data_IF_450929428000
#
_entry.id   IF_450929428000
#
_cell.length_a   1.000
_cell.length_b   1.000
_cell.length_c   1.000
_cell.angle_alpha   90.00
_cell.angle_beta   90.00
_cell.angle_gamma   90.00
#
_symmetry.space_group_name_H-M   'P 1'
#
loop_
_entity.id
_entity.type
_entity.pdbx_description
1 polymer ?
#
# COMPACT_ATOMS: atom_id res chain seq x y z
N UNK A 1 -5.29 40.71 3.83
CA UNK A 1 -5.16 39.96 3.25
C UNK A 1 -3.65 40.01 2.30
N UNK A 2 -3.01 39.22 2.39
CA UNK A 2 -1.66 38.99 1.82
C UNK A 2 -1.80 37.93 0.97
N UNK A 3 -1.95 38.14 -0.04
CA UNK A 3 -1.97 36.41 -1.39
C UNK A 3 -0.79 35.56 -0.96
N UNK A 4 -1.32 34.79 -0.69
CA UNK A 4 -0.47 33.37 -0.99
C UNK A 4 -0.09 32.85 -1.89
N UNK A 5 0.87 33.29 -2.30
CA UNK A 5 1.10 32.53 -3.79
C UNK A 5 1.47 30.99 -3.67
N UNK A 6 0.29 30.12 -4.26
CA UNK A 6 0.54 28.68 -4.55
C UNK A 6 1.67 28.76 -5.69
N UNK A 7 2.90 28.23 -5.03
CA UNK A 7 4.27 27.69 -5.44
C UNK A 7 3.43 26.27 -5.41
N UNK A 8 3.60 26.05 -7.01
CA UNK A 8 2.99 24.77 -7.35
C UNK A 8 4.56 23.72 -7.06
N UNK A 9 4.61 23.38 -6.04
CA UNK A 9 5.86 22.54 -5.86
C UNK A 9 6.34 21.68 -6.80
N UNK A 10 6.74 21.66 -7.61
CA UNK A 10 7.40 20.42 -8.75
C UNK A 10 8.06 19.17 -7.91
N UNK A 11 7.10 18.37 -7.49
CA UNK A 11 7.19 17.02 -6.99
C UNK A 11 8.22 16.55 -7.71
N UNK A 12 9.71 16.10 -7.24
CA UNK A 12 10.70 15.51 -7.56
C UNK A 12 10.59 14.24 -8.09
N UNK A 13 10.42 13.67 -9.50
CA UNK A 13 9.86 12.28 -9.82
C UNK A 13 11.00 11.21 -9.37
N UNK A 14 10.72 10.46 -8.39
CA UNK A 14 11.35 9.35 -7.96
C UNK A 14 11.49 8.61 -9.41
N UNK A 15 12.88 8.32 -9.22
CA UNK A 15 13.34 7.36 -10.34
C UNK A 15 12.64 6.07 -9.95
N UNK A 16 12.46 5.70 -8.85
CA UNK A 16 11.90 3.71 -9.18
C UNK A 16 10.42 4.02 -9.90
N UNK A 17 9.71 5.03 -9.63
CA UNK A 17 8.29 5.35 -9.94
C UNK A 17 7.84 5.36 -11.58
N UNK A 18 9.42 5.80 -11.78
CA UNK A 18 9.15 5.86 -13.53
C UNK A 18 10.07 4.67 -14.09
N UNK A 19 11.01 4.07 -13.76
CA UNK A 19 11.26 2.87 -13.92
C UNK A 19 9.52 2.28 -14.29
N UNK A 20 9.18 1.65 -12.97
CA UNK A 20 7.95 0.92 -13.03
C UNK A 20 6.76 1.05 -14.10
N UNK A 21 6.72 2.72 -14.25
CA UNK A 21 5.81 2.69 -15.51
C UNK A 21 5.96 2.21 -16.64
N UNK A 22 7.89 2.54 -16.97
CA UNK A 22 8.46 2.50 -17.87
C UNK A 22 7.99 0.79 -18.52
N UNK A 23 8.68 0.03 -17.44
CA UNK A 23 8.26 -1.32 -17.13
C UNK A 23 7.00 -1.72 -17.92
N UNK A 24 5.62 -0.82 -17.28
CA UNK A 24 4.80 -1.34 -17.70
C UNK A 24 4.60 -1.44 -19.26
N UNK A 25 5.33 0.01 -19.78
CA UNK A 25 4.89 0.40 -21.71
C UNK A 25 5.56 -0.34 -21.71
N UNK A 26 6.81 -1.25 -21.82
CA UNK A 26 7.72 -2.14 -22.67
C UNK A 26 6.51 -3.29 -22.43
N UNK A 27 5.77 -4.01 -21.55
CA UNK A 27 5.47 -4.91 -21.11
C UNK A 27 4.11 -4.99 -21.91
N UNK A 28 3.26 -4.09 -21.71
CA UNK A 28 1.86 -3.80 -22.86
C UNK A 28 2.24 -4.06 -24.59
N UNK A 29 3.50 -3.25 -25.09
CA UNK A 29 3.70 -3.42 -25.94
C UNK A 29 4.48 -4.81 -26.10
N UNK A 30 5.05 -4.72 -25.79
CA UNK A 30 5.91 -6.44 -25.99
C UNK A 30 4.44 -7.55 -25.59
N UNK A 31 3.95 -7.52 -25.40
CA UNK A 31 2.67 -8.35 -24.92
C UNK A 31 2.06 -8.31 -26.58
N UNK A 32 1.26 -7.06 -26.80
CA UNK A 32 1.02 -7.20 -27.67
C UNK A 32 1.28 -7.01 -28.77
N UNK A 33 2.52 -6.77 -29.64
CA UNK A 33 3.20 -7.39 -29.68
C UNK A 33 3.82 -8.98 -30.46
N UNK A 34 3.61 -9.65 -29.62
CA UNK A 34 3.62 -11.11 -29.13
C UNK A 34 2.64 -11.83 -29.51
N UNK A 35 1.16 -11.34 -29.34
CA UNK A 35 -0.19 -11.76 -29.76
C UNK A 35 -0.49 -11.71 -31.01
N UNK A 36 -0.12 -10.26 -31.68
CA UNK A 36 0.00 -10.02 -33.19
C UNK A 36 0.75 -11.08 -33.86
N UNK A 37 2.04 -11.82 -33.39
CA UNK A 37 2.85 -12.06 -34.06
C UNK A 37 2.02 -13.96 -33.82
N UNK A 38 2.18 -14.45 -32.81
CA UNK A 38 1.58 -15.52 -32.76
C UNK A 38 -0.29 -15.90 -34.27
N UNK A 39 -0.82 -14.68 -33.88
CA UNK A 39 -1.84 -14.79 -34.63
C UNK A 39 -1.96 -14.40 -36.30
N UNK A 40 -0.95 -14.23 -36.51
CA UNK A 40 -0.18 -13.74 -38.19
C UNK A 40 -1.13 -12.54 -38.43
N UNK A 41 -1.11 -10.90 -37.78
CA UNK A 41 -1.94 -9.97 -37.71
C UNK A 41 -1.04 -9.16 -39.38
N UNK A 42 -2.21 -8.53 -40.10
CA UNK A 42 -1.67 -7.55 -40.62
C UNK A 42 -0.61 -6.22 -40.04
N UNK A 43 0.19 -5.87 -41.09
CA UNK A 43 0.57 -4.58 -40.26
C UNK A 43 -0.43 -3.02 -39.61
N UNK A 44 -1.01 -2.81 -40.36
CA UNK A 44 -2.53 -2.28 -40.04
C UNK A 44 -3.32 -2.79 -38.48
N UNK A 45 -3.25 -3.76 -38.74
CA UNK A 45 -4.11 -4.46 -36.95
C UNK A 45 -3.20 -3.93 -36.05
N UNK A 46 -1.66 -4.69 -36.50
CA UNK A 46 -0.74 -4.54 -35.18
C UNK A 46 -0.56 -2.80 -34.92
N UNK A 47 -1.04 -2.02 -35.89
CA UNK A 47 -1.21 -0.59 -35.65
C UNK A 47 -2.09 -0.04 -34.62
N UNK A 48 -3.55 -1.02 -35.26
CA UNK A 48 -4.57 -0.41 -34.57
C UNK A 48 -4.24 -0.88 -33.12
N UNK A 49 -3.81 -1.66 -32.85
CA UNK A 49 -3.39 -2.53 -31.61
C UNK A 49 -2.86 -1.72 -30.81
N UNK A 50 -1.68 -1.19 -31.11
CA UNK A 50 -0.63 -0.48 -30.81
C UNK A 50 -1.60 0.89 -30.30
N UNK A 51 -1.92 1.81 -31.12
CA UNK A 51 -3.17 3.20 -30.92
C UNK A 51 -3.88 3.06 -29.56
N UNK A 52 -4.64 1.16 -29.41
CA UNK A 52 -5.78 0.99 -28.52
C UNK A 52 -4.69 0.89 -27.06
N UNK A 53 -3.16 0.26 -27.31
CA UNK A 53 -2.42 0.41 -26.27
C UNK A 53 -2.20 1.55 -25.55
N UNK A 54 -1.75 2.94 -26.44
CA UNK A 54 -1.56 4.08 -26.05
C UNK A 54 -3.35 5.06 -25.70
N UNK A 55 -3.99 4.58 -26.21
CA UNK A 55 -5.43 4.97 -25.03
C UNK A 55 -5.37 4.67 -23.69
N UNK A 56 -4.94 3.08 -23.74
CA UNK A 56 -5.33 2.49 -22.53
C UNK A 56 -3.78 3.05 -21.42
N UNK A 57 -2.97 3.23 -21.90
CA UNK A 57 -1.65 3.59 -21.03
C UNK A 57 -2.16 4.72 -20.50
N UNK A 58 -2.40 5.93 -21.20
CA UNK A 58 -2.93 7.39 -21.23
C UNK A 58 -3.95 7.06 -19.79
N UNK A 59 -5.18 6.34 -20.11
CA UNK A 59 -6.19 6.15 -19.36
C UNK A 59 -5.83 5.59 -17.62
N UNK A 60 -4.34 4.60 -17.65
CA UNK A 60 -3.98 3.84 -16.76
C UNK A 60 -2.68 4.83 -16.13
N UNK A 61 -2.26 5.67 -16.44
CA UNK A 61 -1.34 6.90 -15.73
C UNK A 61 -2.07 7.60 -15.12
N UNK A 62 -3.67 8.44 -16.01
CA UNK A 62 -4.19 9.21 -15.40
C UNK A 62 -4.83 8.55 -13.92
N UNK A 63 -5.17 7.08 -13.90
CA UNK A 63 -5.71 6.61 -12.95
C UNK A 63 -4.74 6.28 -11.75
N UNK A 64 -3.60 6.27 -12.02
CA UNK A 64 -2.57 6.13 -10.72
C UNK A 64 -2.31 6.64 -10.41
N UNK A 65 -1.93 7.94 -10.82
CA UNK A 65 -1.61 9.64 -10.40
C UNK A 65 -2.71 10.15 -9.47
N UNK A 66 -4.01 9.92 -10.20
CA UNK A 66 -5.39 10.15 -9.33
C UNK A 66 -5.73 9.76 -8.03
N UNK A 67 -5.85 8.32 -8.48
CA UNK A 67 -5.60 7.68 -7.30
C UNK A 67 -4.82 7.64 -5.84
N UNK A 68 -3.20 8.08 -6.38
CA UNK A 68 -2.14 8.12 -5.50
C UNK A 68 -2.46 9.98 -4.96
N UNK A 69 -3.22 10.89 -5.50
CA UNK A 69 -3.81 11.71 -5.08
C UNK A 69 -4.79 11.70 -3.66
N UNK A 70 -5.37 10.60 -4.08
CA UNK A 70 -6.59 10.78 -2.77
C UNK A 70 -6.21 9.58 -1.75
N UNK A 71 -4.89 9.07 -2.12
CA UNK A 71 -4.91 8.07 -0.93
C UNK A 71 -4.93 6.61 -0.94
N UNK A 72 -5.66 6.19 -2.29
CA UNK A 72 -6.51 5.22 -1.91
C UNK A 72 -6.00 3.68 -2.69
N UNK A 73 -4.12 4.04 -2.48
CA UNK A 73 -3.14 2.95 -3.72
C UNK A 73 -2.40 2.63 -1.82
N UNK A 74 -2.99 1.71 -1.66
CA UNK A 74 -2.47 1.10 -0.25
C UNK A 74 -2.07 1.71 1.05
N UNK A 75 -2.73 2.92 1.45
CA UNK A 75 -2.65 4.24 2.04
C UNK A 75 -1.23 4.75 1.72
N UNK A 76 -0.68 4.29 0.71
CA UNK A 76 0.75 4.55 1.09
C UNK A 76 0.60 5.89 -0.83
N UNK A 77 0.71 6.91 -0.84
CA UNK A 77 0.98 7.68 -1.85
C UNK A 77 2.57 8.10 -2.48
N UNK A 78 3.39 7.24 -1.89
CA UNK A 78 4.83 6.55 -1.88
C UNK A 78 5.15 5.99 -2.86
N UNK A 79 4.00 5.28 -3.37
CA UNK A 79 4.17 3.53 -3.97
C UNK A 79 4.98 3.63 -5.25
N UNK A 80 6.38 2.95 -5.19
CA UNK A 80 7.33 3.03 -6.27
C UNK A 80 6.77 2.14 -7.49
N UNK A 81 5.43 1.64 -7.32
CA UNK A 81 4.66 0.88 -8.68
C UNK A 81 5.48 -0.65 -8.79
N UNK A 82 6.88 -0.88 -8.08
CA UNK A 82 7.53 -1.95 -8.33
C UNK A 82 6.65 -3.22 -8.60
N UNK A 83 5.75 -3.63 -7.78
CA UNK A 83 4.98 -4.81 -7.53
C UNK A 83 3.69 -4.80 -8.70
N UNK A 84 3.07 -3.48 -8.80
CA UNK A 84 2.12 -3.56 -9.87
C UNK A 84 2.44 -3.62 -11.27
N UNK A 85 4.01 -3.10 -11.46
CA UNK A 85 4.71 -3.98 -12.78
C UNK A 85 4.77 -5.21 -12.66
N UNK A 86 5.53 -6.32 -12.06
CA UNK A 86 5.91 -7.69 -11.53
C UNK A 86 4.15 -8.06 -11.75
N UNK A 87 3.71 -7.70 -11.02
CA UNK A 87 1.91 -8.38 -11.00
C UNK A 87 1.34 -8.47 -12.25
N UNK A 88 1.69 -6.92 -13.60
CA UNK A 88 1.04 -6.70 -14.79
C UNK A 88 2.11 -7.42 -15.65
N UNK A 89 3.34 -7.92 -15.76
CA UNK A 89 4.07 -8.27 -16.27
C UNK A 89 3.47 -10.37 -15.72
N UNK A 90 3.31 -10.34 -14.89
CA UNK A 90 2.23 -11.93 -14.49
C UNK A 90 1.33 -12.03 -15.09
N UNK A 91 0.44 -11.46 -15.34
CA UNK A 91 -0.76 -10.84 -15.90
C UNK A 91 -1.16 -10.93 -17.37
N UNK A 92 0.37 -10.52 -18.47
CA UNK A 92 1.27 -10.44 -19.72
C UNK A 92 1.07 -12.07 -19.91
N UNK A 93 1.90 -12.56 -19.36
CA UNK A 93 2.12 -14.26 -19.49
C UNK A 93 1.17 -14.48 -18.94
N UNK A 94 0.01 -14.84 -18.51
CA UNK A 94 -0.72 -15.41 -17.84
C UNK A 94 -2.05 -15.10 -19.34
N UNK A 95 -1.84 -13.64 -19.64
CA UNK A 95 -3.15 -13.29 -21.04
C UNK A 95 -2.74 -14.68 -22.03
N UNK A 96 -1.14 -14.30 -22.32
CA UNK A 96 -0.58 -15.39 -23.36
C UNK A 96 -0.62 -16.39 -23.38
N UNK A 97 -0.84 -16.75 -22.15
CA UNK A 97 -1.18 -18.91 -21.73
C UNK A 97 -2.58 -19.01 -22.41
N UNK A 98 -3.58 -18.11 -21.29
CA UNK A 98 -4.67 -18.30 -22.08
C UNK A 98 -5.34 -17.97 -23.33
N UNK A 99 -4.46 -17.82 -24.43
CA UNK A 99 -4.89 -17.73 -25.98
C UNK A 99 -5.15 -19.24 -26.29
N UNK A 100 -4.49 -19.85 -25.23
CA UNK A 100 -4.61 -21.52 -25.93
C UNK A 100 -5.49 -22.16 -25.86
N UNK A 101 -6.14 -21.73 -24.60
CA UNK A 101 -7.65 -22.14 -24.22
C UNK A 101 -8.96 -21.67 -24.93
N UNK A 102 -9.72 -22.88 -24.60
CA UNK A 102 -11.45 -22.76 -25.04
C UNK A 102 -11.45 -21.31 -25.09
N UNK A 103 -12.56 -20.68 -26.19
CA UNK A 103 -12.94 -18.81 -26.42
C UNK A 103 -13.35 -18.72 -24.57
N UNK A 104 -14.71 -19.40 -24.57
CA UNK A 104 -15.46 -19.22 -23.19
C UNK A 104 -14.92 -19.26 -22.08
N UNK A 105 -13.92 -20.12 -21.66
CA UNK A 105 -13.38 -21.01 -20.46
C UNK A 105 -12.13 -20.72 -20.35
N UNK A 106 -11.44 -19.22 -20.81
CA UNK A 106 -10.54 -18.75 -20.22
C UNK A 106 -10.43 -17.61 -19.10
N UNK A 107 -9.61 -17.69 -17.94
CA UNK A 107 -9.64 -18.23 -16.35
C UNK A 107 -9.33 -16.28 -15.89
N UNK A 108 -9.91 -15.76 -17.04
CA UNK A 108 -9.94 -14.26 -16.90
C UNK A 108 -10.03 -13.59 -15.55
N UNK A 109 -10.70 -14.18 -14.85
CA UNK A 109 -11.03 -13.52 -13.28
C UNK A 109 -9.57 -13.16 -12.65
N UNK A 110 -8.81 -14.23 -13.12
CA UNK A 110 -7.48 -14.06 -12.34
C UNK A 110 -6.48 -12.58 -12.33
N UNK A 111 -6.65 -12.19 -13.46
CA UNK A 111 -6.19 -10.78 -13.92
C UNK A 111 -6.32 -9.81 -12.46
N UNK A 112 -7.81 -9.05 -12.37
CA UNK A 112 -8.25 -8.50 -11.88
C UNK A 112 -8.25 -9.17 -10.15
N UNK A 113 -8.10 -10.51 -9.73
CA UNK A 113 -7.82 -10.77 -8.52
C UNK A 113 -6.18 -10.57 -8.12
N UNK A 114 -5.20 -10.94 -9.17
CA UNK A 114 -3.56 -10.78 -9.04
C UNK A 114 -3.23 -9.41 -8.79
N UNK A 115 -4.20 -8.44 -9.94
CA UNK A 115 -3.63 -6.94 -9.59
C UNK A 115 -4.24 -6.31 -8.43
N UNK A 116 -5.64 -6.56 -7.72
CA UNK A 116 -6.08 -5.80 -6.72
C UNK A 116 -5.47 -6.53 -5.52
N UNK A 117 -4.59 -7.96 -5.14
CA UNK A 117 -3.79 -8.13 -3.77
C UNK A 117 -2.55 -6.29 -3.81
N UNK A 118 -2.51 -6.02 -4.89
CA UNK A 118 -1.29 -4.93 -4.86
C UNK A 118 -1.42 -3.68 -5.56
N UNK A 119 -3.23 -3.13 -5.78
CA UNK A 119 -3.57 -2.22 -6.32
C UNK A 119 -4.55 -1.41 -5.51
N UNK A 120 -5.54 -1.02 -6.20
CA UNK A 120 -6.85 -0.19 -6.01
C UNK A 120 -7.89 -1.23 -6.99
N UNK A 121 -9.31 -1.20 -6.45
CA UNK A 121 -10.38 -1.87 -7.33
C UNK A 121 -10.51 -1.18 -8.77
N UNK A 122 -10.11 0.24 -8.54
CA UNK A 122 -10.35 0.81 -10.48
C UNK A 122 -9.36 0.07 -10.94
N UNK A 123 -7.85 0.50 -10.86
CA UNK A 123 -7.04 0.18 -11.61
C UNK A 123 -7.05 -1.15 -11.60
N UNK A 124 -8.01 -2.31 -11.22
CA UNK A 124 -7.46 -3.91 -11.48
C UNK A 124 -8.85 -4.26 -12.46
N UNK A 125 -9.62 -3.35 -12.00
CA UNK A 125 -11.46 -3.22 -13.12
C UNK A 125 -10.67 -2.84 -14.59
N UNK A 126 -9.66 -1.24 -15.05
CA UNK A 126 -9.11 -1.14 -16.05
C UNK A 126 -8.17 -1.87 -16.58
N UNK A 127 -7.35 -2.22 -16.17
CA UNK A 127 -6.57 -3.43 -16.05
C UNK A 127 -7.38 -4.54 -16.75
N UNK A 128 -8.04 -5.34 -16.39
CA UNK A 128 -8.44 -6.17 -16.78
C UNK A 128 -9.94 -6.33 -17.83
N UNK A 129 -10.24 -5.51 -18.20
CA UNK A 129 -11.06 -4.74 -19.26
C UNK A 129 -10.12 -4.51 -20.29
N UNK A 130 -9.25 -3.90 -20.14
CA UNK A 130 -7.64 -3.81 -21.55
C UNK A 130 -7.33 -5.42 -22.03
N UNK A 131 -6.71 -6.38 -21.16
CA UNK A 131 -6.76 -7.56 -21.04
C UNK A 131 -7.83 -8.38 -21.98
N UNK A 132 -9.21 -8.16 -21.78
CA UNK A 132 -10.24 -9.01 -22.11
C UNK A 132 -10.43 -8.37 -23.89
N UNK A 133 -10.72 -7.28 -23.86
CA UNK A 133 -10.48 -6.32 -25.32
C UNK A 133 -9.04 -7.13 -26.08
N UNK A 134 -8.43 -7.15 -25.31
CA UNK A 134 -6.86 -7.17 -26.35
C UNK A 134 -7.14 -8.77 -26.83
N UNK A 135 -7.36 -9.67 -25.26
CA UNK A 135 -7.47 -10.88 -25.37
C UNK A 135 -8.73 -11.18 -27.08
N UNK A 136 -9.45 -10.36 -26.81
CA UNK A 136 -10.78 -10.85 -27.95
C UNK A 136 -10.32 -10.69 -29.47
N UNK A 137 -9.74 -9.56 -29.44
CA UNK A 137 -9.72 -8.83 -30.90
C UNK A 137 -8.45 -9.71 -31.20
N UNK A 138 -7.05 -10.59 -30.34
CA UNK A 138 -6.04 -11.44 -30.81
C UNK A 138 -6.44 -12.49 -31.25
N UNK A 139 -7.65 -13.17 -30.42
CA UNK A 139 -7.89 -14.68 -31.00
C UNK A 139 -9.12 -14.58 -31.68
N UNK A 140 -9.09 -13.30 -32.04
CA UNK A 140 -10.88 -13.14 -33.00
C UNK A 140 -12.28 -13.76 -32.23
N UNK A 141 -11.95 -13.75 -30.88
CA UNK A 141 -13.80 -14.48 -30.42
C UNK A 141 -14.62 -13.65 -30.79
N UNK A 142 -15.64 -14.30 -30.43
CA UNK A 142 -17.23 -13.94 -30.90
C UNK A 142 -17.55 -12.56 -30.01
N UNK A 143 -18.49 -12.25 -29.88
CA UNK A 143 -19.11 -11.03 -29.09
C UNK A 143 -19.27 -11.58 -27.82
N UNK A 144 -20.05 -12.60 -27.77
CA UNK A 144 -20.45 -13.30 -26.57
C UNK A 144 -19.48 -13.93 -25.31
N UNK A 145 -18.04 -13.78 -25.92
CA UNK A 145 -17.11 -14.31 -25.06
C UNK A 145 -16.46 -13.28 -24.42
N UNK A 146 -16.79 -12.27 -25.36
CA UNK A 146 -16.10 -10.65 -24.58
C UNK A 146 -17.05 -10.29 -23.66
N UNK A 147 -18.22 -10.45 -23.70
CA UNK A 147 -19.20 -9.73 -22.92
C UNK A 147 -19.10 -11.02 -21.53
N UNK A 148 -18.92 -11.96 -21.78
CA UNK A 148 -18.47 -12.82 -20.48
C UNK A 148 -17.04 -12.60 -19.88
N UNK A 149 -15.77 -12.27 -20.45
CA UNK A 149 -14.79 -11.87 -20.02
C UNK A 149 -15.35 -10.39 -18.88
N UNK A 150 -15.90 -9.57 -19.26
CA UNK A 150 -16.02 -8.07 -19.15
C UNK A 150 -16.95 -8.60 -17.33
N UNK A 151 -17.84 -9.20 -17.82
CA UNK A 151 -18.92 -9.73 -16.56
C UNK A 151 -18.01 -10.58 -15.12
N UNK A 152 -16.85 -11.63 -15.81
CA UNK A 152 -16.67 -11.74 -15.10
C UNK A 152 -15.47 -11.29 -14.48
N UNK A 153 -14.56 -10.35 -15.25
CA UNK A 153 -14.07 -9.28 -14.73
C UNK A 153 -14.31 -8.09 -13.95
N UNK A 154 -15.57 -7.89 -14.05
CA UNK A 154 -16.01 -6.86 -13.07
C UNK A 154 -16.88 -8.38 -11.35
N UNK A 155 -17.05 -8.75 -12.21
CA UNK A 155 -17.67 -9.83 -10.56
C UNK A 155 -15.80 -10.47 -9.85
N UNK A 156 -15.18 -10.62 -10.45
CA UNK A 156 -13.91 -11.18 -10.02
C UNK A 156 -12.93 -9.56 -8.75
N UNK A 157 -13.75 -8.39 -9.64
CA UNK A 157 -13.12 -6.96 -8.59
C UNK A 157 -13.52 -6.77 -7.44
N UNK A 158 -15.28 -7.03 -7.17
CA UNK A 158 -15.76 -7.02 -5.97
C UNK A 158 -15.44 -8.24 -5.25
N UNK A 159 -15.12 -9.31 -5.54
CA UNK A 159 -14.85 -10.96 -4.69
C UNK A 159 -13.52 -10.21 -4.39
N UNK A 160 -12.74 -9.84 -4.85
CA UNK A 160 -11.06 -9.46 -4.53
C UNK A 160 -10.82 -8.79 -3.61
N UNK A 161 -12.12 -7.73 -3.45
CA UNK A 161 -11.92 -6.80 -2.12
C UNK A 161 -12.10 -7.64 -0.95
N UNK A 162 -13.51 -8.19 -0.76
CA UNK A 162 -13.61 -9.34 -0.20
C UNK A 162 -12.85 -10.11 0.52
N UNK A 163 -11.92 -10.54 -0.29
CA UNK A 163 -10.70 -11.29 0.22
C UNK A 163 -9.69 -11.04 0.83
N UNK A 164 -9.64 -9.64 1.44
CA UNK A 164 -8.26 -9.06 2.13
C UNK A 164 -8.67 -9.22 3.68
N UNK A 165 -10.20 -10.14 3.41
CA UNK A 165 -10.77 -9.72 4.92
C UNK A 165 -10.45 -11.88 5.16
N UNK A 166 -9.63 -11.95 6.18
CA UNK A 166 -9.13 -13.64 6.22
C UNK A 166 -10.43 -14.70 6.22
N UNK A 167 -11.51 -13.92 7.07
CA UNK A 167 -12.44 -14.82 7.81
C UNK A 167 -13.57 -15.51 6.48
N UNK A 168 -13.55 -14.56 5.31
CA UNK A 168 -14.41 -14.62 3.84
C UNK A 168 -13.85 -15.71 3.41
N UNK A 169 -12.51 -15.81 3.02
CA UNK A 169 -11.32 -15.76 2.10
C UNK A 169 -12.01 -17.23 1.45
N UNK A 170 -12.43 -18.70 2.12
CA UNK A 170 -12.79 -19.62 1.34
C UNK A 170 -14.10 -19.63 1.24
N UNK A 171 -14.98 -19.04 1.76
CA UNK A 171 -16.15 -18.76 1.09
C UNK A 171 -16.21 -17.93 -0.12
N UNK A 172 -15.33 -17.11 -0.38
CA UNK A 172 -15.21 -16.25 -1.63
C UNK A 172 -14.30 -17.12 -2.32
N UNK A 173 -13.90 -18.00 -2.54
CA UNK A 173 -13.48 -19.22 -3.01
C UNK A 173 -14.33 -20.14 -3.91
N UNK A 174 -15.31 -20.56 -3.09
CA UNK A 174 -16.44 -21.31 -3.71
C UNK A 174 -17.13 -20.30 -4.55
N UNK A 175 -17.41 -19.32 -4.18
CA UNK A 175 -18.11 -18.23 -5.11
C UNK A 175 -17.46 -18.03 -6.24
N UNK A 176 -16.39 -17.92 -6.01
CA UNK A 176 -15.61 -18.04 -7.56
C UNK A 176 -15.50 -18.70 -8.76
N UNK A 177 -15.38 -20.13 -7.88
CA UNK A 177 -15.84 -21.35 -8.59
C UNK A 177 -17.33 -21.27 -9.54
N UNK A 178 -17.83 -21.44 -8.30
CA UNK A 178 -19.64 -21.25 -9.25
C UNK A 178 -19.49 -20.35 -10.02
N UNK A 179 -19.22 -18.95 -9.75
CA UNK A 179 -19.31 -17.84 -10.90
C UNK A 179 -18.00 -18.39 -12.28
N UNK A 180 -17.54 -19.33 -12.43
CA UNK A 180 -16.66 -19.67 -13.39
C UNK A 180 -17.24 -20.57 -14.24
N UNK A 181 -18.25 -21.23 -13.09
CA UNK A 181 -19.14 -22.50 -13.95
C UNK A 181 -20.55 -21.82 -14.72
N UNK A 182 -21.08 -20.91 -14.13
CA UNK A 182 -22.11 -20.35 -14.24
C UNK A 182 -22.30 -19.90 -15.48
N UNK A 183 -21.41 -18.54 -15.65
CA UNK A 183 -21.32 -17.51 -16.45
C UNK A 183 -20.81 -17.99 -17.77
N UNK A 184 -19.81 -18.52 -17.75
CA UNK A 184 -19.41 -19.25 -19.18
C UNK A 184 -20.37 -19.86 -19.68
N UNK A 185 -21.33 -21.14 -18.78
CA UNK A 185 -21.94 -21.78 -19.61
C UNK A 185 -23.38 -20.67 -19.87
N UNK A 186 -23.56 -19.71 -19.33
CA UNK A 186 -24.72 -18.84 -19.34
C UNK A 186 -24.28 -18.20 -21.03
N UNK A 187 -23.31 -18.03 -21.24
CA UNK A 187 -22.36 -16.96 -22.56
C UNK A 187 -22.46 -18.04 -23.79
N UNK A 188 -22.04 -19.94 -23.15
CA UNK A 188 -22.39 -20.44 -24.36
C UNK A 188 -23.58 -21.41 -24.84
N UNK A 189 -24.66 -21.32 -24.00
CA UNK A 189 -26.12 -21.18 -24.26
C UNK A 189 -26.33 -20.18 -25.46
N UNK A 190 -26.29 -18.92 -25.08
CA UNK A 190 -26.10 -17.91 -25.92
C UNK A 190 -26.14 -17.61 -27.05
N UNK A 191 -24.73 -18.20 -26.92
CA UNK A 191 -24.21 -18.26 -28.62
C UNK A 191 -24.83 -19.38 -29.38
N UNK A 192 -24.78 -20.28 -28.95
CA UNK A 192 -24.58 -21.76 -29.60
C UNK A 192 -26.25 -22.16 -29.43
N UNK A 193 -26.83 -22.00 -28.42
CA UNK A 193 -28.11 -22.71 -27.89
C UNK A 193 -28.08 -24.48 -28.07
N UNK A 194 -27.30 -24.76 -27.63
CA UNK A 194 -27.05 -26.08 -27.36
C UNK A 194 -26.44 -26.15 -25.53
N UNK A 195 -26.94 -27.56 -25.00
CA UNK A 195 -26.46 -28.13 -23.30
C UNK A 195 -25.35 -29.26 -23.97
N UNK A 196 -23.94 -28.62 -23.74
CA UNK A 196 -23.33 -29.35 -23.53
C UNK A 196 -22.66 -30.30 -22.59
N UNK A 197 -22.44 -31.56 -22.16
CA UNK A 197 -22.04 -31.79 -20.65
C UNK A 197 -20.26 -31.46 -20.74
N UNK A 198 -19.68 -31.16 -21.93
CA UNK A 198 -18.36 -30.93 -22.02
C UNK A 198 -17.95 -29.71 -21.25
N UNK A 199 -18.55 -28.43 -20.98
CA UNK A 199 -18.96 -26.90 -21.10
C UNK A 199 -18.55 -26.77 -19.49
N UNK A 200 -19.43 -27.83 -18.54
CA UNK A 200 -19.71 -27.63 -17.48
C UNK A 200 -17.90 -28.41 -16.76
N UNK A 201 -17.67 -29.20 -17.61
CA UNK A 201 -16.46 -30.28 -17.12
C UNK A 201 -15.08 -28.73 -17.20
N UNK A 202 -15.23 -28.25 -18.61
CA UNK A 202 -14.24 -27.02 -18.63
C UNK A 202 -14.28 -26.09 -17.43
N UNK A 203 -15.64 -25.74 -17.40
CA UNK A 203 -15.80 -24.55 -16.09
C UNK A 203 -15.80 -24.96 -14.73
N UNK A 204 -15.73 -26.33 -14.70
CA UNK A 204 -15.12 -26.62 -13.00
C UNK A 204 -13.94 -26.82 -13.17
N UNK A 205 -12.88 -26.97 -14.27
CA UNK A 205 -11.59 -27.42 -14.01
C UNK A 205 -10.87 -25.70 -13.88
N UNK A 206 -11.73 -24.88 -14.88
CA UNK A 206 -11.34 -23.16 -14.55
C UNK A 206 -11.89 -22.75 -12.99
N UNK A 207 -12.96 -23.23 -12.71
CA UNK A 207 -13.59 -22.50 -11.41
C UNK A 207 -12.36 -22.87 -10.40
N UNK A 208 -12.04 -24.55 -10.42
CA UNK A 208 -10.80 -25.08 -9.42
C UNK A 208 -9.54 -23.66 -9.68
N UNK A 209 -9.16 -24.03 -10.58
CA UNK A 209 -7.38 -23.30 -10.69
C UNK A 209 -8.21 -21.49 -10.01
N UNK A 210 -9.18 -20.76 -10.23
CA UNK A 210 -9.40 -19.38 -9.94
C UNK A 210 -9.68 -20.00 -8.32
N UNK A 211 -9.94 -20.66 -7.70
CA UNK A 211 -10.61 -21.20 -6.45
C UNK A 211 -8.90 -21.33 -5.76
N UNK A 212 -8.41 -21.74 -6.39
CA UNK A 212 -7.00 -22.05 -6.07
C UNK A 212 -6.36 -20.91 -5.83
N UNK A 213 -6.16 -20.22 -7.15
CA UNK A 213 -5.80 -18.62 -6.88
C UNK A 213 -5.79 -17.79 -6.07
N UNK A 214 -7.33 -18.04 -5.22
CA UNK A 214 -7.80 -16.60 -4.53
C UNK A 214 -7.32 -17.32 -3.10
N UNK A 215 -7.01 -18.78 -3.05
CA UNK A 215 -7.03 -19.34 -1.43
C UNK A 215 -5.10 -18.87 -1.41
N UNK A 216 -4.61 -19.45 -2.43
CA UNK A 216 -2.89 -19.39 -1.88
C UNK A 216 -2.19 -18.25 -2.42
N UNK A 217 -2.26 -17.82 -4.05
CA UNK A 217 -1.99 -16.34 -4.35
C UNK A 217 -2.29 -15.42 -3.80
N UNK A 218 -3.72 -15.23 -3.92
CA UNK A 218 -3.95 -13.96 -3.37
C UNK A 218 -3.20 -13.87 -2.01
N UNK A 219 -3.42 -15.11 -0.95
CA UNK A 219 -2.96 -14.97 -0.09
C UNK A 219 -1.72 -14.28 0.36
N UNK A 220 -0.58 -15.01 -0.73
CA UNK A 220 0.57 -14.88 -0.91
C UNK A 220 1.17 -13.58 -0.97
N UNK A 221 0.65 -12.68 -2.32
CA UNK A 221 0.52 -11.69 -2.57
C UNK A 221 0.17 -10.48 -1.32
N UNK A 222 -0.99 -10.82 -0.92
CA UNK A 222 -1.32 -9.37 -0.10
C UNK A 222 -0.59 -9.50 1.72
N UNK A 223 -0.55 -10.98 1.72
CA UNK A 223 0.73 -11.44 3.00
C UNK A 223 2.32 -10.48 3.13
N UNK A 224 2.28 -10.65 2.17
CA UNK A 224 4.00 -10.06 1.23
C UNK A 224 3.99 -8.52 1.03
N UNK A 225 2.80 -8.27 0.78
CA UNK A 225 2.30 -6.86 0.70
C UNK A 225 2.59 -6.16 1.40
N UNK A 226 2.07 -6.81 3.01
CA UNK A 226 1.56 -5.96 3.83
C UNK A 226 3.06 -6.45 5.00
N UNK A 227 3.71 -7.76 4.76
CA UNK A 227 5.47 -7.55 5.62
C UNK A 227 6.28 -7.05 4.94
N UNK A 228 6.63 -6.74 4.08
CA UNK A 228 7.41 -5.83 3.35
C UNK A 228 7.46 -4.17 3.63
N UNK A 229 5.89 -3.87 3.98
CA UNK A 229 5.59 -2.50 4.64
C UNK A 229 6.11 -2.12 6.17
N UNK A 230 6.12 -3.42 6.90
CA UNK A 230 6.63 -3.48 8.42
C UNK A 230 7.96 -3.87 8.06
N UNK A 231 9.05 -4.35 7.42
CA UNK A 231 10.20 -4.51 6.83
C UNK A 231 10.53 -3.03 6.55
N UNK A 232 9.86 -2.66 5.63
CA UNK A 232 10.48 -1.05 5.01
C UNK A 232 10.91 -0.18 6.33
N UNK A 233 9.84 -0.19 7.53
CA UNK A 233 10.13 0.31 9.03
C UNK A 233 10.92 -0.01 9.42
N UNK A 234 11.21 -0.98 9.58
CA UNK A 234 12.72 -1.16 10.41
C UNK A 234 13.77 -1.40 9.48
N UNK A 235 14.08 -1.40 8.33
CA UNK A 235 15.22 -1.37 7.13
C UNK A 235 15.36 0.38 7.58
N UNK A 236 14.44 1.19 7.55
CA UNK A 236 14.96 2.71 7.23
C UNK A 236 15.11 2.85 8.66
N UNK A 237 15.29 2.09 9.82
CA UNK A 237 15.52 2.57 11.42
C UNK A 237 16.78 1.96 11.69
N UNK A 238 17.81 0.96 10.69
CA UNK A 238 18.57 0.24 10.84
C UNK A 238 19.88 1.24 10.39
N UNK A 239 20.89 0.61 11.54
CA UNK A 239 21.85 1.70 10.93
C UNK A 239 22.83 1.69 9.98
N UNK A 240 22.53 0.90 8.61
CA UNK A 240 23.26 1.23 7.76
C UNK A 240 22.62 2.20 6.51
N UNK A 241 21.03 2.07 6.79
CA UNK A 241 20.26 3.28 6.20
C UNK A 241 21.25 4.80 6.29
N UNK A 242 20.80 5.41 5.02
CA UNK A 242 21.78 6.59 4.55
C UNK A 242 21.25 7.99 5.89
N UNK A 243 20.30 7.99 6.45
CA UNK A 243 19.38 9.02 7.06
C UNK A 243 20.01 8.84 8.70
N UNK A 244 19.96 7.62 8.84
CA UNK A 244 20.67 7.34 10.11
C UNK A 244 21.83 7.68 10.27
N UNK A 245 23.01 7.08 9.27
CA UNK A 245 24.01 7.80 8.94
C UNK A 245 24.44 9.37 9.19
N UNK A 246 23.79 10.14 8.20
CA UNK A 246 23.57 11.83 8.39
C UNK A 246 23.11 12.45 10.01
N UNK A 247 22.42 11.71 10.34
CA UNK A 247 22.23 11.28 11.71
C UNK A 247 23.59 11.74 12.72
N UNK A 248 23.77 10.65 12.65
CA UNK A 248 25.11 10.14 13.35
C UNK A 248 26.16 10.86 12.91
N UNK A 249 26.85 11.57 11.73
CA UNK A 249 27.69 12.59 11.27
C UNK A 249 27.16 13.79 12.23
N UNK A 250 25.72 14.47 12.45
CA UNK A 250 25.26 15.70 12.54
C UNK A 250 25.36 15.44 13.90
N UNK A 251 25.05 14.62 14.49
CA UNK A 251 24.98 14.84 16.20
C UNK A 251 24.53 13.51 16.67
N UNK A 252 25.92 12.89 17.41
CA UNK A 252 25.13 11.81 18.34
C UNK A 252 24.39 11.97 19.58
N UNK A 253 24.30 13.11 19.87
CA UNK A 253 23.27 13.54 21.52
C UNK A 253 22.13 13.19 20.32
N UNK A 254 21.68 13.56 19.16
CA UNK A 254 20.53 13.95 18.52
C UNK A 254 20.19 12.15 18.39
N UNK A 255 21.25 11.43 17.71
CA UNK A 255 20.84 9.80 17.37
C UNK A 255 20.47 9.09 19.09
N UNK A 256 21.38 9.36 19.96
CA UNK A 256 21.17 8.70 20.98
C UNK A 256 19.46 8.98 21.70
N UNK A 257 19.54 10.17 21.59
CA UNK A 257 18.30 10.49 21.84
C UNK A 257 16.62 9.92 20.93
N UNK A 258 17.14 10.34 19.70
CA UNK A 258 15.94 9.36 18.85
C UNK A 258 16.08 7.87 18.75
N UNK A 259 17.13 7.47 19.45
CA UNK A 259 17.08 5.84 19.71
C UNK A 259 16.50 5.85 20.95
N UNK A 260 16.50 5.91 21.86
CA UNK A 260 15.97 6.11 22.88
C UNK A 260 14.41 6.19 22.97
N UNK A 261 13.40 7.46 22.12
CA UNK A 261 12.17 7.63 21.95
C UNK A 261 11.63 6.76 21.33
N UNK A 262 12.35 6.43 19.92
CA UNK A 262 12.27 5.19 19.03
C UNK A 262 12.08 4.06 19.59
N UNK A 263 12.66 3.62 20.67
CA UNK A 263 12.71 2.39 21.16
C UNK A 263 11.51 1.83 22.44
N UNK A 264 11.46 2.92 23.53
CA UNK A 264 10.72 3.43 24.67
C UNK A 264 9.39 3.33 23.83
N UNK A 265 8.61 4.12 22.68
CA UNK A 265 7.59 4.28 21.64
C UNK A 265 6.93 2.76 21.20
N UNK A 266 8.20 2.29 20.74
CA UNK A 266 7.99 0.73 19.85
C UNK A 266 7.58 0.07 21.20
N UNK A 267 7.90 -0.04 22.67
CA UNK A 267 7.63 -1.28 23.23
C UNK A 267 6.13 -0.69 23.75
N UNK A 268 6.35 0.39 24.09
CA UNK A 268 4.53 0.87 24.52
C UNK A 268 3.55 0.67 23.28
N UNK A 269 3.71 0.76 22.12
CA UNK A 269 2.67 0.67 21.11
C UNK A 269 2.42 -1.05 21.22
N UNK A 270 3.22 -1.80 21.54
CA UNK A 270 3.55 -3.43 21.55
C UNK A 270 2.53 -3.62 22.85
N UNK A 271 2.54 -3.20 24.23
CA UNK A 271 2.11 -3.20 25.29
C UNK A 271 0.24 -2.63 24.93
N UNK A 272 0.20 -1.44 24.32
CA UNK A 272 -1.14 -1.11 23.78
C UNK A 272 -2.04 -1.89 22.88
N UNK A 273 -1.44 -2.84 21.72
CA UNK A 273 -1.81 -3.11 20.18
C UNK A 273 -1.84 -2.16 19.51
N UNK A 274 -0.87 -0.71 19.24
CA UNK A 274 -0.60 -0.10 17.93
C UNK A 274 0.22 -0.62 17.35
N UNK A 275 0.78 -0.22 16.18
CA UNK A 275 1.73 -0.50 15.19
C UNK A 275 3.20 0.25 15.84
N UNK A 276 3.29 -1.21 16.22
CA UNK A 276 5.14 -1.34 16.99
C UNK A 276 6.27 -0.68 15.84
N UNK A 277 6.37 -0.92 14.48
CA UNK A 277 7.00 -0.33 13.71
C UNK A 277 7.04 0.72 13.46
N UNK A 278 5.97 1.07 13.02
CA UNK A 278 5.51 2.35 12.70
C UNK A 278 6.10 3.45 14.07
N UNK A 279 5.53 3.20 15.48
CA UNK A 279 5.91 4.31 16.78
C UNK A 279 7.91 3.81 16.34
N UNK A 280 8.51 2.74 15.98
CA UNK A 280 9.51 2.52 16.17
C UNK A 280 10.29 3.74 15.16
N UNK A 281 9.95 3.60 13.92
CA UNK A 281 10.01 4.69 12.69
C UNK A 281 9.86 6.37 13.15
N UNK A 282 8.53 5.95 13.28
CA UNK A 282 8.13 7.72 14.46
C UNK A 282 9.05 8.54 15.13
N UNK A 283 9.31 7.76 16.12
CA UNK A 283 9.96 7.90 16.91
C UNK A 283 11.81 8.87 16.88
N UNK A 284 11.95 7.81 16.03
CA UNK A 284 13.37 8.18 15.11
C UNK A 284 13.51 9.27 14.28
N UNK A 285 12.39 9.59 13.32
CA UNK A 285 12.24 10.12 12.46
C UNK A 285 11.73 11.70 12.62
N UNK A 286 10.57 11.45 14.30
CA UNK A 286 9.67 12.89 13.91
C UNK A 286 10.83 13.73 13.90
N UNK A 287 11.96 14.17 14.39
CA UNK A 287 13.14 15.48 14.27
C UNK A 287 13.73 15.59 12.98
N UNK A 288 13.31 14.49 12.00
CA UNK A 288 14.26 14.73 10.80
C UNK A 288 14.40 16.51 10.46
N UNK A 289 13.85 16.84 10.31
CA UNK A 289 13.93 18.17 10.26
C UNK A 289 15.03 18.94 10.40
N UNK A 290 15.31 18.91 11.69
CA UNK A 290 16.48 19.23 12.76
C UNK A 290 18.25 19.37 12.10
N UNK A 291 18.21 18.48 11.80
CA UNK A 291 19.42 18.05 11.01
C UNK A 291 19.17 18.54 9.37
N UNK A 292 18.16 18.48 9.09
CA UNK A 292 18.18 19.24 7.36
C UNK A 292 18.08 20.55 7.37
N UNK A 293 17.27 21.60 8.28
CA UNK A 293 17.18 22.84 8.26
C UNK A 293 15.95 23.44 7.82
N UNK A 294 16.11 25.18 8.53
CA UNK A 294 14.39 25.21 8.78
C UNK A 294 13.72 25.98 7.06
N UNK A 295 12.61 25.91 7.27
CA UNK A 295 11.53 24.99 8.29
C UNK A 295 11.64 23.76 8.24
N UNK A 296 11.75 23.06 9.62
CA UNK A 296 12.31 22.22 9.93
C UNK A 296 10.84 21.09 9.25
N UNK A 297 9.48 21.03 9.93
CA UNK A 297 8.49 20.68 9.79
C UNK A 297 8.57 19.91 7.98
N UNK A 298 8.80 21.22 7.29
CA UNK A 298 8.42 21.47 5.58
C UNK A 298 9.44 20.50 4.92
N UNK A 299 10.82 20.85 5.05
CA UNK A 299 11.97 20.30 4.65
C UNK A 299 11.54 18.48 5.09
N UNK A 300 12.02 18.29 6.53
CA UNK A 300 12.15 16.68 6.75
C UNK A 300 10.53 16.09 5.85
N UNK A 301 9.52 16.49 6.18
CA UNK A 301 8.33 15.52 5.13
C UNK A 301 8.65 15.55 3.68
N UNK A 302 9.34 16.88 3.19
CA UNK A 302 9.87 16.62 1.95
C UNK A 302 10.69 15.92 1.67
N UNK A 303 12.09 15.93 1.85
CA UNK A 303 13.03 14.56 2.34
C UNK A 303 12.33 13.32 2.42
N UNK A 304 11.50 13.17 3.71
CA UNK A 304 10.49 11.93 3.89
C UNK A 304 9.74 11.37 2.72
N UNK A 305 9.33 11.97 1.80
CA UNK A 305 9.03 12.14 0.78
C UNK A 305 9.89 11.67 -0.58
N UNK A 306 10.64 12.23 -0.77
CA UNK A 306 11.95 11.46 -1.66
C UNK A 306 12.20 10.76 -1.46
N UNK A 307 12.40 9.84 0.04
CA UNK A 307 12.96 8.45 0.27
C UNK A 307 11.89 7.85 0.00
N UNK A 308 10.70 8.02 -0.29
CA UNK A 308 9.24 6.91 -0.30
C UNK A 308 8.52 6.50 0.86
N UNK A 309 8.64 7.30 2.23
CA UNK A 309 8.12 7.01 3.47
C UNK A 309 6.80 6.72 3.47
N UNK A 310 6.36 5.62 4.46
CA UNK A 310 4.73 5.52 4.59
C UNK A 310 4.21 6.21 5.02
N UNK A 311 2.82 6.88 4.11
CA UNK A 311 2.39 8.18 4.20
C UNK A 311 2.07 8.11 6.30
N UNK A 312 1.86 6.87 6.97
CA UNK A 312 1.90 6.50 8.32
C UNK A 312 3.05 7.84 9.21
N UNK A 313 4.43 7.38 8.58
CA UNK A 313 5.06 7.72 9.05
C UNK A 313 4.98 9.59 8.79
N UNK A 314 5.03 9.62 7.51
CA UNK A 314 4.58 11.10 7.01
C UNK A 314 3.89 11.95 8.18
N UNK A 315 2.74 11.35 8.52
CA UNK A 315 1.71 11.96 9.13
C UNK A 315 2.18 12.52 10.82
N UNK A 316 2.92 11.70 11.26
CA UNK A 316 3.73 11.47 12.59
C UNK A 316 4.84 12.72 12.39
N UNK A 317 6.06 12.88 11.04
CA UNK A 317 6.43 13.94 10.69
C UNK A 317 6.09 15.41 10.81
N UNK A 318 4.52 15.56 10.17
CA UNK A 318 3.70 16.42 9.42
C UNK A 318 3.24 16.98 11.23
N UNK A 319 2.78 15.99 12.03
CA UNK A 319 2.31 16.64 13.58
C UNK A 319 3.20 16.93 14.53
N UNK A 320 4.78 16.76 14.18
CA UNK A 320 5.61 17.09 15.27
C UNK A 320 4.98 18.44 15.83
N UNK A 321 4.87 18.26 17.61
CA UNK A 321 4.66 19.32 18.11
C UNK A 321 2.88 19.99 18.28
N UNK A 322 2.23 19.66 17.15
CA UNK A 322 1.06 20.28 17.22
C UNK A 322 1.33 21.46 16.30
N UNK A 323 2.58 21.93 15.86
CA UNK A 323 2.88 23.62 15.08
C UNK A 323 1.88 23.74 14.40
N UNK A 324 1.88 22.96 13.15
CA UNK A 324 0.85 22.88 12.07
C UNK A 324 -0.23 22.10 11.63
N UNK A 325 -0.48 21.69 12.68
CA UNK A 325 -1.50 20.10 12.63
C UNK A 325 -1.51 19.38 13.78
N UNK A 326 -2.18 18.69 14.72
CA UNK A 326 -2.46 18.22 15.86
C UNK A 326 -2.30 16.44 15.44
N UNK A 327 -2.12 15.79 16.81
CA UNK A 327 -2.07 14.47 16.46
C UNK A 327 -3.06 14.06 15.70
N UNK A 328 -3.65 13.29 14.87
CA UNK A 328 -4.35 12.46 14.52
C UNK A 328 -4.61 11.43 14.60
N UNK A 329 -3.33 10.48 14.43
CA UNK A 329 -3.52 8.69 14.89
C UNK A 329 -2.94 8.48 16.20
N UNK A 330 -3.38 7.75 17.05
CA UNK A 330 -2.60 7.16 18.02
C UNK A 330 -1.48 6.75 17.98
N UNK A 331 -1.03 6.37 16.97
CA UNK A 331 0.88 6.35 17.14
C UNK A 331 1.72 7.68 17.26
N UNK A 332 1.01 8.97 16.70
CA UNK A 332 1.40 9.81 16.52
C UNK A 332 1.49 10.90 17.97
N UNK A 333 0.34 10.68 18.64
CA UNK A 333 0.23 10.69 20.03
C UNK A 333 0.85 10.00 21.34
N UNK A 334 1.00 8.49 20.81
CA UNK A 334 2.05 8.20 21.69
C UNK A 334 3.53 8.26 21.03
N UNK A 335 4.12 8.90 19.89
CA UNK A 335 5.58 9.23 19.82
C UNK A 335 5.67 10.97 20.62
N UNK A 336 4.46 11.68 20.76
CA UNK A 336 4.49 12.86 21.42
C UNK A 336 5.06 12.59 22.91
N UNK A 337 3.68 11.79 23.50
CA UNK A 337 4.07 11.12 25.04
C UNK A 337 5.10 11.01 25.24
N UNK A 338 6.00 10.05 24.57
CA UNK A 338 7.29 9.65 25.20
C UNK A 338 8.43 10.83 25.15
N UNK A 339 8.50 11.37 23.71
CA UNK A 339 9.74 12.09 23.34
C UNK A 339 9.75 13.28 25.08
N UNK A 340 8.17 13.58 24.76
CA UNK A 340 8.39 15.42 26.34
C UNK A 340 8.73 14.28 27.25
N UNK A 341 8.40 13.08 27.66
CA UNK A 341 8.86 12.85 28.75
C UNK A 341 10.34 12.32 28.82
N UNK A 342 11.41 12.22 27.72
CA UNK A 342 12.43 11.63 27.95
C UNK A 342 13.17 13.03 27.86
N UNK A 343 12.54 13.97 27.49
CA UNK A 343 13.32 15.19 27.08
C UNK A 343 13.08 16.04 28.53
N UNK A 344 12.19 15.49 29.30
CA UNK A 344 12.14 16.08 30.95
C UNK A 344 12.94 15.29 31.50
N UNK A 345 13.08 13.83 31.82
CA UNK A 345 13.82 13.06 32.20
C UNK A 345 15.61 13.36 31.61
N UNK A 346 16.16 13.92 30.50
CA UNK A 346 17.42 14.34 30.25
C UNK A 346 17.70 15.42 30.64
N UNK A 347 17.30 15.95 30.56
CA UNK A 347 17.28 17.58 31.57
C UNK A 347 17.71 17.33 32.94
N UNK A 348 16.70 16.27 33.71
CA UNK A 348 16.79 15.71 34.93
C UNK A 348 18.19 15.76 35.47
N UNK A 349 18.51 14.44 34.24
CA UNK A 349 19.94 14.03 34.33
C UNK A 349 21.35 14.68 34.24
N UNK A 350 21.19 15.96 33.64
CA UNK A 350 21.76 17.01 33.40
C UNK A 350 22.57 17.81 34.40
N UNK A 351 21.39 17.89 34.94
CA UNK A 351 21.26 18.70 36.17
C UNK A 351 21.11 18.88 38.31
N UNK A 352 21.15 17.51 38.05
CA UNK A 352 20.97 17.10 39.66
C UNK A 352 21.51 15.66 40.02
N UNK A 353 21.85 16.15 41.52
CA UNK A 353 22.28 14.74 41.56
C UNK A 353 20.83 14.10 41.88
N UNK A 354 21.10 12.33 42.43
CA UNK A 354 20.14 11.46 42.03
C UNK A 354 19.80 11.46 43.44
N UNK A 355 19.38 12.42 44.23
CA UNK A 355 17.98 12.18 45.14
C UNK A 355 16.94 11.51 44.37
N UNK A 356 15.99 10.27 45.25
CA UNK A 356 15.22 9.46 44.44
C UNK A 356 13.81 10.32 44.48
N UNK A 357 13.89 11.01 43.29
CA UNK A 357 12.47 11.48 42.79
C UNK A 357 11.38 10.46 42.07
N UNK A 358 10.55 10.78 42.49
CA UNK A 358 8.93 9.77 42.39
C UNK A 358 8.69 9.99 40.57
N UNK A 359 9.63 9.12 39.90
CA UNK A 359 9.71 9.57 38.54
C UNK A 359 7.89 8.69 37.73
N UNK A 360 7.37 8.27 38.79
CA UNK A 360 5.84 8.08 38.23
C UNK A 360 4.93 9.33 38.69
N UNK A 361 5.61 10.59 39.42
CA UNK A 361 4.80 11.76 39.66
C UNK A 361 4.93 12.44 38.57
N UNK A 362 6.17 12.73 37.81
CA UNK A 362 6.83 13.34 36.70
C UNK A 362 5.80 12.96 35.68
N UNK A 363 5.54 11.59 35.62
CA UNK A 363 5.05 10.94 34.31
C UNK A 363 3.66 11.27 34.32
N UNK A 364 2.86 10.88 35.61
CA UNK A 364 1.73 10.93 35.55
C UNK A 364 1.56 13.03 35.20
N UNK A 365 2.13 13.63 36.08
CA UNK A 365 1.74 15.25 35.74
C UNK A 365 1.78 15.92 34.09
N UNK A 366 3.17 15.38 33.59
CA UNK A 366 3.39 15.51 31.96
C UNK A 366 2.07 14.89 31.15
N UNK A 367 1.84 13.58 31.93
CA UNK A 367 0.87 13.27 30.89
C UNK A 367 -0.43 14.05 30.76
N UNK A 368 -0.62 14.28 31.55
CA UNK A 368 -1.83 14.87 32.85
C UNK A 368 -1.94 16.42 32.05
N UNK A 369 -1.01 17.45 31.50
CA UNK A 369 -1.00 18.23 31.47
C UNK A 369 -0.87 18.46 29.77
N UNK A 370 -0.73 17.46 29.22
CA UNK A 370 -0.59 17.33 27.24
C UNK A 370 -2.27 16.92 27.36
N UNK A 371 -2.60 16.00 28.50
CA UNK A 371 -3.98 15.69 27.66
C UNK A 371 -4.91 16.86 28.15
N UNK A 372 -4.98 17.57 29.52
CA UNK A 372 -5.90 18.44 29.46
C UNK A 372 -5.66 19.45 28.71
N UNK A 373 -4.67 20.11 28.07
CA UNK A 373 -4.03 20.47 26.91
C UNK A 373 -5.19 20.81 25.35
N UNK A 374 -5.56 19.73 25.38
CA UNK A 374 -6.66 18.90 24.01
C UNK A 374 -5.72 18.62 23.18
N UNK A 375 -4.42 18.61 22.73
CA UNK A 375 -3.54 17.91 22.00
C UNK A 375 -3.72 16.66 21.71
N UNK A 376 -4.36 15.97 22.18
CA UNK A 376 -4.87 14.20 21.76
C UNK A 376 -6.30 13.92 21.49
N UNK A 377 -7.27 15.20 21.46
CA UNK A 377 -8.70 15.29 21.32
C UNK A 377 -9.10 14.34 20.04
N UNK A 378 -8.25 14.57 18.87
CA UNK A 378 -8.45 14.13 17.80
C UNK A 378 -7.56 12.99 17.08
N UNK A 379 -7.03 12.15 17.93
CA UNK A 379 -6.16 11.15 17.32
C UNK A 379 -6.89 9.92 18.10
N UNK A 380 -8.41 9.62 18.13
CA UNK A 380 -8.52 8.59 17.93
C UNK A 380 -8.31 7.25 19.50
N UNK A 381 -7.62 8.18 20.03
CA UNK A 381 -6.97 7.52 21.42
C UNK A 381 -7.92 7.54 22.56
N UNK A 382 -8.59 6.19 23.17
CA UNK A 382 -9.73 6.07 24.02
C UNK A 382 -9.08 6.00 25.35
N UNK A 383 -9.79 6.65 26.29
CA UNK A 383 -9.41 6.77 27.28
C UNK A 383 -8.81 5.58 28.29
N UNK A 384 -9.19 4.40 28.15
CA UNK A 384 -8.33 3.06 28.71
C UNK A 384 -7.20 2.70 27.75
N UNK A 385 -6.58 3.18 26.78
CA UNK A 385 -5.35 3.21 26.08
C UNK A 385 -5.01 4.32 26.56
N UNK A 386 -5.46 5.24 27.08
CA UNK A 386 -4.10 6.29 27.64
C UNK A 386 -3.71 5.81 28.80
N UNK A 387 -4.91 5.31 29.72
CA UNK A 387 -4.50 4.86 31.30
C UNK A 387 -3.61 3.87 30.83
N UNK A 388 -3.52 2.52 29.96
CA UNK A 388 -2.70 1.27 29.85
C UNK A 388 -0.73 2.14 29.34
N UNK A 389 -1.07 3.31 28.33
CA UNK A 389 0.09 3.65 28.14
C UNK A 389 0.52 4.69 29.40
N UNK A 390 -0.09 5.38 29.68
CA UNK A 390 0.36 5.95 31.51
C UNK A 390 0.98 4.78 32.20
N UNK A 391 0.27 3.15 32.55
CA UNK A 391 1.02 2.37 33.57
C UNK A 391 1.74 1.51 32.92
N UNK A 392 1.81 2.03 31.54
CA UNK A 392 2.96 1.37 30.96
C UNK A 392 4.32 1.66 30.93
N UNK A 393 4.39 3.63 31.03
CA UNK A 393 5.62 4.03 30.87
C UNK A 393 5.88 4.36 32.48
N UNK A 394 5.09 4.28 33.13
CA UNK A 394 5.59 4.09 34.67
C UNK A 394 6.14 3.02 35.34
N UNK A 395 6.17 1.83 34.82
CA UNK A 395 6.42 0.59 35.21
C UNK A 395 7.60 0.19 34.83
N UNK A 396 8.00 1.04 33.13
CA UNK A 396 9.38 0.37 32.52
C UNK A 396 10.29 0.82 33.11
N UNK A 397 11.08 0.16 33.52
CA UNK A 397 12.78 0.57 34.07
C UNK A 397 13.73 1.09 33.48
N UNK A 398 13.21 1.29 31.88
CA UNK A 398 14.21 1.80 30.97
C UNK A 398 14.32 3.34 30.57
N UNK A 399 12.82 3.92 31.68
CA UNK A 399 13.30 5.26 32.14
C UNK A 399 13.99 5.77 33.27
N UNK A 400 14.84 4.89 34.18
CA UNK A 400 16.14 5.03 35.06
C UNK A 400 17.21 4.82 34.14
#
# INVERSE_FOLDING_TARGET
MKDKSNSVHKEHMNLYRVLSLIAIVIATFGMTALLCAQNHFFIDEWLCLFLLNFVFLMLLFFQLEFERCIGWLINNPQTSFIRLAFAYFICCVLTFVMTFLPELFRPVMLIPILILAVSSNGIAITIGIFFDLLLSISSGNSFYALLCFCMLTLLASVLAQALRKKEYRIWISILAFCLNMIVPGIAYYMAYKEFSKKIYIYGAINGTMTALCCFFVFRWLWDGAQKEKDNLLLDIVSDDFSEVKALKDFSMVEYDHARKVSDIASRCAKAVGYNENLCLAGGFYYRMGQWIGDPYVEEGVKKAKSLCFPEDLLKILQEYYGEKKLPSIPESALVHMVDALVIKLEKINDGFEKSEWNHEILINQTLNEYSSSGIYDHCGMSMNQFLKIRQFLTKEEILR
#
